data_IF_530646970468
#
_entry.id   IF_530646970468
#
_cell.length_a   1.000
_cell.length_b   1.000
_cell.length_c   1.000
_cell.angle_alpha   90.00
_cell.angle_beta   90.00
_cell.angle_gamma   90.00
#
_symmetry.space_group_name_H-M   'P 1'
#
loop_
_entity.id
_entity.type
_entity.pdbx_description
1 polymer ?
#
# COMPACT_ATOMS: atom_id res chain seq x y z
N UNK A 1 4.79 13.42 14.71
CA UNK A 1 4.50 12.23 15.01
C UNK A 1 3.47 11.94 13.32
N UNK A 2 3.95 11.27 12.27
CA UNK A 2 3.15 10.52 11.15
C UNK A 2 2.26 9.42 11.36
N UNK A 3 1.29 9.26 12.12
CA UNK A 3 0.78 8.48 11.65
C UNK A 3 0.83 7.74 10.43
N UNK A 4 1.91 6.74 10.61
CA UNK A 4 1.98 5.93 9.19
C UNK A 4 1.71 4.53 9.57
N UNK A 5 0.13 4.41 10.78
CA UNK A 5 -0.69 3.22 10.73
C UNK A 5 -1.58 3.38 10.24
N UNK A 6 -2.18 4.33 9.36
CA UNK A 6 -3.75 4.60 8.98
C UNK A 6 -3.59 4.34 7.39
N UNK A 7 -4.33 3.18 7.42
CA UNK A 7 -4.58 2.55 6.02
C UNK A 7 -5.46 3.87 5.10
N UNK A 8 -5.94 4.45 5.83
CA UNK A 8 -6.77 5.90 5.06
C UNK A 8 -5.39 6.73 3.96
N UNK A 9 -4.43 7.15 5.21
CA UNK A 9 -3.61 8.11 4.56
C UNK A 9 -2.63 7.39 4.32
N UNK A 10 -2.24 6.16 4.36
CA UNK A 10 -1.18 5.32 2.78
C UNK A 10 -2.07 5.12 1.70
N UNK A 11 -3.09 5.01 1.20
CA UNK A 11 -3.67 4.95 0.60
C UNK A 11 -3.98 6.28 -0.28
N UNK A 12 -4.05 7.37 0.24
CA UNK A 12 -3.65 8.76 -0.11
C UNK A 12 -2.40 8.77 -1.18
N UNK A 13 -1.37 9.08 0.20
CA UNK A 13 -0.25 9.06 -0.30
C UNK A 13 0.55 7.98 -1.50
N UNK A 14 0.04 6.51 -1.37
CA UNK A 14 0.64 6.23 -2.40
C UNK A 14 0.06 6.47 -3.91
N UNK A 15 -1.85 6.72 -3.72
CA UNK A 15 -2.43 6.77 -5.15
C UNK A 15 -2.04 8.26 -5.92
N UNK A 16 -1.60 9.41 -5.45
CA UNK A 16 -0.79 10.34 -5.05
C UNK A 16 0.94 9.93 -5.66
N UNK A 17 1.46 9.34 -5.62
CA UNK A 17 2.68 9.08 -6.02
C UNK A 17 2.70 7.90 -7.00
N UNK A 18 1.57 6.74 -7.51
CA UNK A 18 1.10 6.71 -8.57
C UNK A 18 0.78 7.30 -10.05
N UNK A 19 -0.08 8.35 -9.16
CA UNK A 19 -0.38 9.45 -10.52
C UNK A 19 0.89 10.45 -11.41
N UNK A 20 1.76 10.57 -10.08
CA UNK A 20 3.06 11.44 -10.48
C UNK A 20 3.98 10.61 -11.29
N UNK A 21 3.95 9.09 -10.85
CA UNK A 21 4.95 8.52 -11.67
C UNK A 21 5.09 8.45 -13.38
N UNK A 22 6.01 9.43 -13.94
CA UNK A 22 6.28 9.24 -15.60
C UNK A 22 6.65 8.22 -16.69
N UNK A 23 7.63 7.22 -15.40
CA UNK A 23 8.19 6.21 -16.19
C UNK A 23 7.64 4.66 -15.48
N UNK A 24 8.19 4.29 -16.44
CA UNK A 24 7.69 2.60 -15.56
C UNK A 24 9.05 2.13 -14.31
N UNK A 25 10.04 2.91 -14.41
CA UNK A 25 11.07 2.67 -13.34
C UNK A 25 10.60 3.52 -11.99
N UNK A 26 10.25 4.56 -12.00
CA UNK A 26 9.67 5.56 -11.07
C UNK A 26 8.24 4.74 -10.91
N UNK A 27 7.40 3.93 -11.21
CA UNK A 27 6.34 3.25 -10.98
C UNK A 27 6.57 2.59 -10.44
N UNK A 28 7.57 1.09 -10.65
CA UNK A 28 8.08 -0.07 -10.52
C UNK A 28 8.76 0.79 -8.51
N UNK A 29 9.37 1.58 -8.14
CA UNK A 29 9.30 2.46 -7.05
C UNK A 29 8.90 2.62 -6.15
N UNK A 30 7.66 3.09 -6.84
CA UNK A 30 6.60 3.15 -6.19
C UNK A 30 6.23 1.84 -5.54
N UNK A 31 5.65 1.08 -6.27
CA UNK A 31 5.17 -0.33 -6.03
C UNK A 31 6.06 -0.91 -5.14
N UNK A 32 7.47 -1.04 -5.18
CA UNK A 32 8.57 -1.36 -4.00
C UNK A 32 8.23 -0.67 -2.73
N UNK A 33 8.25 0.55 -2.58
CA UNK A 33 7.62 1.02 -1.07
C UNK A 33 6.79 1.18 -0.80
N UNK A 34 5.31 0.06 -1.43
CA UNK A 34 4.33 -0.22 -0.71
C UNK A 34 4.44 -1.26 -0.92
N UNK A 35 4.50 -1.99 -1.73
CA UNK A 35 3.89 -3.67 -1.73
C UNK A 35 5.16 -4.18 -1.83
N UNK A 36 6.44 -3.80 -2.07
CA UNK A 36 7.82 -4.59 -1.86
C UNK A 36 7.71 -5.45 -0.66
N UNK A 37 8.49 -6.18 -0.12
CA UNK A 37 9.09 -7.10 0.32
C UNK A 37 9.32 -6.63 2.23
N UNK A 38 9.75 -5.42 1.71
CA UNK A 38 9.74 -4.38 2.81
C UNK A 38 9.11 -3.02 2.65
N UNK A 39 7.87 -3.44 1.93
CA UNK A 39 7.14 -1.83 1.63
C UNK A 39 6.28 -1.91 2.87
N UNK A 40 5.76 -0.38 3.08
CA UNK A 40 5.21 0.04 3.93
C UNK A 40 3.65 -0.92 3.99
N UNK A 41 3.02 -1.25 3.17
CA UNK A 41 1.87 -1.94 3.40
C UNK A 41 1.75 -3.12 3.60
N UNK A 42 2.92 -3.77 3.14
CA UNK A 42 3.15 -5.45 3.43
C UNK A 42 4.11 -6.05 4.75
N UNK A 43 4.97 -4.49 5.21
CA UNK A 43 4.79 -4.37 6.87
C UNK A 43 4.12 -4.36 7.81
N UNK A 44 2.73 -3.49 7.17
CA UNK A 44 1.38 -3.38 8.65
C UNK A 44 1.13 -4.87 8.45
N UNK A 45 0.89 -5.36 7.18
CA UNK A 45 0.31 -6.71 6.76
C UNK A 45 0.92 -7.80 7.94
N UNK A 46 2.35 -7.67 8.03
CA UNK A 46 2.99 -9.02 8.99
C UNK A 46 2.47 -8.50 10.61
N UNK A 47 2.46 -7.39 10.66
CA UNK A 47 2.33 -6.43 12.17
C UNK A 47 0.95 -7.55 12.28
N UNK A 48 0.05 -8.10 11.77
CA UNK A 48 -1.37 -8.48 11.79
C UNK A 48 -0.96 -9.74 12.19
N UNK A 49 -0.31 -10.35 12.40
CA UNK A 49 0.00 -12.01 12.93
C UNK A 49 0.29 -11.43 14.61
N UNK A 50 1.18 -10.00 14.93
CA UNK A 50 0.93 -9.98 16.23
C UNK A 50 0.05 -9.68 17.09
N UNK A 51 -1.31 -9.00 16.20
CA UNK A 51 -2.38 -7.93 17.09
C UNK A 51 -3.46 -8.99 17.56
N UNK A 52 -4.18 -8.56 18.57
CA UNK A 52 -5.55 -9.33 18.86
C UNK A 52 -6.02 -9.73 18.42
N UNK A 53 -7.03 -11.10 18.08
CA UNK A 53 -7.88 -11.48 17.18
C UNK A 53 -9.22 -9.93 16.91
N UNK A 54 -9.52 -9.63 17.87
CA UNK A 54 -10.82 -8.76 17.44
C UNK A 54 -9.64 -6.75 17.13
N UNK A 55 -8.31 -7.17 17.44
CA UNK A 55 -7.80 -5.65 16.08
C UNK A 55 -7.82 -6.19 14.70
N UNK A 56 -7.07 -7.37 14.78
CA UNK A 56 -6.95 -8.45 13.65
C UNK A 56 -7.81 -8.36 12.89
N UNK A 57 -9.12 -8.82 13.21
CA UNK A 57 -10.02 -8.92 12.63
C UNK A 57 -10.68 -7.31 11.95
N UNK A 58 -10.72 -6.21 12.33
CA UNK A 58 -10.93 -4.96 11.95
C UNK A 58 -9.66 -4.67 10.68
N UNK A 59 -8.34 -4.55 11.37
CA UNK A 59 -7.67 -4.23 10.60
C UNK A 59 -7.15 -4.73 9.57
N UNK A 60 -7.45 -6.48 9.63
CA UNK A 60 -6.87 -7.51 8.63
C UNK A 60 -8.07 -6.67 6.96
N UNK A 61 -9.13 -6.75 6.96
CA UNK A 61 -9.83 -6.74 5.99
C UNK A 61 -9.42 -5.07 5.22
N UNK A 62 -9.29 -4.17 5.94
CA UNK A 62 -8.72 -2.86 5.58
C UNK A 62 -7.63 -3.26 5.13
N UNK A 63 -6.19 -3.72 5.17
CA UNK A 63 -5.05 -3.28 4.93
C UNK A 63 -5.34 -4.54 3.63
N UNK A 64 -6.04 -5.72 3.19
CA UNK A 64 -6.15 -6.29 2.36
C UNK A 64 -6.31 -5.74 0.98
N UNK A 65 -8.15 -4.48 1.63
CA UNK A 65 -8.63 -4.21 0.41
C UNK A 65 -7.66 -3.09 0.10
N UNK A 66 -6.70 -2.51 0.94
CA UNK A 66 -5.56 -1.55 0.25
C UNK A 66 -4.58 -1.91 -0.24
N UNK A 67 -3.75 -2.99 0.01
CA UNK A 67 -3.04 -3.82 -1.01
C UNK A 67 -4.00 -4.07 -1.91
N UNK A 68 -5.16 -4.60 -2.24
CA UNK A 68 -5.85 -4.58 -3.32
C UNK A 68 -5.93 -3.40 -4.37
N UNK A 69 -6.36 -2.53 -3.55
CA UNK A 69 -6.24 -1.20 -4.23
C UNK A 69 -5.54 -0.17 -5.03
N UNK A 70 -4.33 -0.67 -4.52
CA UNK A 70 -3.20 -0.03 -4.52
C UNK A 70 -2.08 -1.26 -6.17
N UNK A 71 -2.49 -2.55 -6.04
CA UNK A 71 -2.40 -3.16 -6.76
C UNK A 71 -2.85 -2.78 -8.21
N UNK A 72 -4.05 -2.53 -8.22
CA UNK A 72 -4.90 -2.42 -9.11
C UNK A 72 -4.53 -0.83 -10.01
N UNK A 73 -4.36 0.12 -8.90
CA UNK A 73 -3.99 1.44 -9.59
C UNK A 73 -2.51 1.64 -10.30
N UNK A 74 -1.59 0.39 -9.91
CA UNK A 74 -0.23 0.49 -10.64
C UNK A 74 -0.51 -0.40 -11.70
N UNK A 75 -1.19 -1.25 -11.46
CA UNK A 75 -1.88 -1.88 -12.98
C UNK A 75 -2.40 -1.24 -14.17
N UNK A 76 -2.88 -0.16 -13.72
CA UNK A 76 -4.16 1.04 -14.15
C UNK A 76 -2.53 1.72 -15.10
N UNK A 77 -2.08 2.54 -14.53
CA UNK A 77 -1.10 3.17 -14.72
C UNK A 77 0.17 2.51 -15.36
N UNK A 78 0.77 0.85 -15.27
CA UNK A 78 1.34 0.87 -16.24
C UNK A 78 1.14 0.76 -17.51
N UNK A 79 -0.10 0.73 -17.89
CA UNK A 79 -0.90 0.36 -19.28
C UNK A 79 -0.64 1.96 -20.23
N UNK A 80 -0.30 3.22 -18.98
CA UNK A 80 -0.47 4.33 -19.78
C UNK A 80 0.68 5.32 -19.83
N UNK A 81 2.04 3.88 -19.12
CA UNK A 81 3.09 5.08 -19.39
C UNK A 81 4.51 3.54 -20.48
#
# INVERSE_FOLDING_TARGET
MTDHTDPEKLEAEFAAAIADAMDVDTLEAVRVAALGKKGRVSDLMKGLGRMPPEERQQMGPKLNGLKDRLTDAIAVRKRTL
#
